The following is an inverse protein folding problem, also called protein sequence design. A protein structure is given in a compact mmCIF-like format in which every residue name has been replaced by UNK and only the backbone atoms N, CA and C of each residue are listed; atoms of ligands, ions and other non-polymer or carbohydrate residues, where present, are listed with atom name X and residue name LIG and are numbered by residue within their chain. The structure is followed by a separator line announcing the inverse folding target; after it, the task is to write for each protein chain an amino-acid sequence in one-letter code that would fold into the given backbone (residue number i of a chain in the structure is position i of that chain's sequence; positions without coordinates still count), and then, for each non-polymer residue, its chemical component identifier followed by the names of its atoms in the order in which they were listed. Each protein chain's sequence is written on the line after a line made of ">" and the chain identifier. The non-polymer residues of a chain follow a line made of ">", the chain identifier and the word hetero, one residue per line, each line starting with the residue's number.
data_IF_214375873903
#
_entry.id   IF_214375873903
#
_cell.length_a   1.000
_cell.length_b   1.000
_cell.length_c   1.000
_cell.angle_alpha   90.00
_cell.angle_beta   90.00
_cell.angle_gamma   90.00
#
_symmetry.space_group_name_H-M   'P 1'
#
loop_
_entity.id
_entity.type
_entity.pdbx_description
1 polymer ?
#
# COMPACT_ATOMS: atom_id res chain seq x y z
N UNK A 1 1.66 2.48 23.33
CA UNK A 1 1.71 2.93 22.34
C UNK A 1 2.35 1.93 20.93
N UNK A 2 3.70 1.79 21.84
CA UNK A 2 4.84 0.74 21.14
C UNK A 2 3.76 -1.00 21.40
N UNK A 3 3.14 -1.40 22.21
CA UNK A 3 2.93 -2.54 22.19
C UNK A 3 1.44 -2.69 21.82
N UNK A 4 0.38 -1.66 20.58
CA UNK A 4 -0.37 -1.80 20.36
C UNK A 4 0.20 -2.04 18.75
N UNK A 5 0.99 -1.24 18.35
CA UNK A 5 1.61 -1.60 17.41
C UNK A 5 2.00 -3.24 17.19
N UNK A 6 3.00 -3.69 18.17
CA UNK A 6 3.75 -4.64 17.93
C UNK A 6 2.17 -5.85 18.30
N UNK A 7 1.35 -5.77 18.57
CA UNK A 7 0.50 -6.38 18.78
C UNK A 7 -0.21 -7.09 17.30
N UNK A 8 -0.53 -5.66 16.68
CA UNK A 8 -0.85 -5.55 15.43
C UNK A 8 -0.33 -6.21 14.72
N UNK A 9 0.98 -6.25 14.35
CA UNK A 9 2.08 -7.27 13.61
C UNK A 9 1.95 -8.21 13.65
N UNK A 10 1.88 -8.61 15.03
CA UNK A 10 1.80 -10.40 15.43
C UNK A 10 0.12 -10.64 14.43
N UNK A 11 -0.76 -9.91 15.53
CA UNK A 11 -1.59 -10.53 14.35
C UNK A 11 -2.03 -10.57 12.91
N UNK A 12 -1.39 -9.53 12.35
CA UNK A 12 -1.02 -9.58 10.69
C UNK A 12 -0.36 -10.95 10.32
N UNK A 13 0.77 -11.01 11.23
CA UNK A 13 1.59 -12.37 11.13
C UNK A 13 0.90 -13.46 11.17
N UNK A 14 0.23 -13.58 12.01
CA UNK A 14 -0.60 -14.80 11.70
C UNK A 14 -1.99 -14.76 11.32
N UNK A 15 -2.22 -14.09 10.32
CA UNK A 15 -3.43 -13.86 9.17
C UNK A 15 -4.24 -13.32 10.07
N UNK A 16 -4.55 -13.35 11.26
CA UNK A 16 -5.95 -12.64 11.85
C UNK A 16 -5.92 -10.99 11.52
N UNK A 17 -6.39 -11.21 10.29
CA UNK A 17 -6.97 -9.20 9.27
C UNK A 17 -7.78 -9.30 10.11
N UNK A 18 -8.92 -9.33 10.29
CA UNK A 18 -9.90 -8.85 11.23
C UNK A 18 -10.05 -7.95 12.75
N UNK A 19 -9.00 -9.06 13.40
CA UNK A 19 -8.94 -8.52 14.74
C UNK A 19 -7.70 -7.23 14.73
N UNK A 20 -7.12 -7.62 13.65
CA UNK A 20 -5.71 -6.44 13.21
C UNK A 20 -6.60 -4.95 12.66
N UNK A 21 -7.71 -5.14 11.55
CA UNK A 21 -8.42 -4.05 11.19
C UNK A 21 -8.91 -3.38 12.56
N UNK A 22 -10.13 -4.03 13.34
CA UNK A 22 -10.70 -3.22 14.65
C UNK A 22 -9.63 -2.74 15.60
N UNK A 23 -7.99 -2.94 15.64
CA UNK A 23 -7.12 -2.17 15.93
C UNK A 23 -6.82 -1.19 15.88
N UNK A 24 -6.52 -1.57 14.48
CA UNK A 24 -5.76 0.27 13.43
C UNK A 24 -6.98 0.86 13.16
N UNK A 25 -8.32 0.57 13.20
CA UNK A 25 -9.67 1.38 13.35
C UNK A 25 -9.90 2.33 14.27
N UNK A 26 -9.65 1.44 15.47
CA UNK A 26 -9.33 2.42 16.72
C UNK A 26 -8.48 3.51 17.25
N UNK A 27 -7.28 2.92 17.14
CA UNK A 27 -5.84 3.96 17.02
C UNK A 27 -6.56 4.89 15.88
N UNK A 28 -6.84 4.84 15.19
CA UNK A 28 -6.78 5.91 14.09
C UNK A 28 -8.55 7.25 14.58
N UNK A 29 -8.99 6.45 15.00
CA UNK A 29 -10.51 7.17 15.96
C UNK A 29 -9.60 7.94 17.05
N UNK A 30 -8.86 7.37 17.81
CA UNK A 30 -8.17 8.36 19.04
C UNK A 30 -7.23 9.43 18.38
N UNK A 31 -6.70 9.23 17.21
CA UNK A 31 -5.26 9.85 16.56
C UNK A 31 -5.56 9.84 15.31
N UNK A 32 -6.57 11.23 14.91
CA UNK A 32 -7.03 11.06 13.58
C UNK A 32 -5.73 11.72 12.81
N UNK A 33 -4.50 12.53 13.35
CA UNK A 33 -3.79 13.19 12.57
C UNK A 33 -2.50 11.43 12.18
N UNK A 34 -2.79 10.51 12.80
CA UNK A 34 -2.08 9.70 12.87
C UNK A 34 -0.34 9.61 12.00
N UNK A 35 -0.12 10.54 13.13
CA UNK A 35 1.41 10.52 13.68
C UNK A 35 2.73 9.82 13.68
N UNK A 36 1.39 8.14 13.38
CA UNK A 36 2.44 6.77 13.88
C UNK A 36 2.23 5.95 12.61
N UNK A 37 1.47 6.82 11.44
CA UNK A 37 1.41 6.02 10.49
C UNK A 37 0.72 5.20 10.50
N UNK A 38 -0.33 4.58 11.06
CA UNK A 38 -1.37 3.31 10.94
C UNK A 38 -1.96 3.40 9.89
N UNK A 39 -2.37 4.55 9.09
CA UNK A 39 -3.13 4.50 8.00
C UNK A 39 -2.63 3.51 6.61
N UNK A 40 -1.49 3.57 6.83
CA UNK A 40 -0.06 2.67 5.82
C UNK A 40 -0.68 1.45 5.88
N UNK A 41 -1.20 0.75 7.07
CA UNK A 41 -1.16 -0.32 7.31
C UNK A 41 -2.15 -1.05 7.24
N UNK A 42 -3.69 0.05 8.36
CA UNK A 42 -4.54 0.13 7.58
C UNK A 42 -5.09 -0.25 6.14
N UNK A 43 -4.61 0.78 5.08
CA UNK A 43 -4.92 0.67 3.82
C UNK A 43 -4.21 -0.18 2.68
N UNK A 44 -3.45 -1.46 3.81
CA UNK A 44 -2.58 -2.31 3.03
C UNK A 44 -3.78 -3.68 3.41
N UNK A 45 -4.22 -3.90 4.55
CA UNK A 45 -4.55 -4.87 5.26
C UNK A 45 -6.24 -4.83 4.32
N UNK A 46 -6.79 -3.49 4.41
CA UNK A 46 -8.28 -3.53 3.99
C UNK A 46 -8.06 -4.04 2.43
N UNK A 47 -7.29 -3.47 1.53
CA UNK A 47 -6.94 -4.06 0.00
C UNK A 47 -6.89 -5.62 0.17
N UNK A 48 -6.16 -5.73 0.82
CA UNK A 48 -5.48 -7.69 0.79
C UNK A 48 -6.87 -8.30 1.29
N UNK A 49 -7.92 -7.58 2.20
CA UNK A 49 -8.80 -8.25 2.72
C UNK A 49 -10.14 -8.36 1.61
N UNK A 50 -10.12 -7.61 0.51
CA UNK A 50 -11.70 -7.05 0.14
C UNK A 50 -12.26 -5.50 0.06
N UNK A 51 -11.51 -5.42 1.36
CA UNK A 51 -12.84 -4.15 1.78
C UNK A 51 -12.36 -2.79 1.21
N UNK A 52 -12.84 -2.99 0.04
CA UNK A 52 -12.07 -1.85 -1.18
C UNK A 52 -13.13 -0.53 -0.76
N UNK A 53 -14.35 -0.69 -0.48
CA UNK A 53 -15.14 0.19 -0.24
C UNK A 53 -14.37 1.10 1.43
N UNK A 54 -13.73 0.72 2.37
CA UNK A 54 -13.26 1.41 3.13
C UNK A 54 -12.17 1.81 2.89
N UNK A 55 -11.07 0.75 1.72
CA UNK A 55 -9.73 1.75 1.05
C UNK A 55 -10.28 2.66 0.57
N UNK A 56 -11.53 3.26 -0.06
CA UNK A 56 -11.74 4.21 -1.13
C UNK A 56 -12.10 5.28 0.26
N UNK A 57 -12.81 5.36 0.92
CA UNK A 57 -13.26 6.26 2.23
C UNK A 57 -11.93 6.42 3.14
N UNK A 58 -10.66 5.44 3.33
CA UNK A 58 -9.97 6.11 3.70
C UNK A 58 -8.58 6.47 3.00
N UNK A 59 -8.58 6.32 2.04
CA UNK A 59 -7.88 7.45 0.40
C UNK A 59 -8.50 8.79 0.20
N UNK A 60 -9.94 8.76 0.70
CA UNK A 60 -10.47 10.17 0.63
C UNK A 60 -10.40 10.80 2.11
N UNK A 61 -9.87 10.39 3.26
CA UNK A 61 -10.37 11.12 4.34
C UNK A 61 -8.60 11.37 4.51
N UNK A 62 -7.68 11.03 3.80
CA UNK A 62 -5.94 11.30 3.73
C UNK A 62 -5.86 12.00 2.14
N UNK A 63 -6.62 12.30 1.61
CA UNK A 63 -6.47 13.08 -0.06
C UNK A 63 -5.71 14.04 0.00
N UNK A 64 -4.51 14.81 0.77
CA UNK A 64 -3.55 15.29 0.96
C UNK A 64 -2.51 14.26 0.96
N UNK A 65 -2.28 13.02 1.45
CA UNK A 65 -1.57 12.40 1.76
C UNK A 65 -0.52 11.66 0.17
N UNK A 66 0.44 12.49 -0.09
CA UNK A 66 1.04 12.27 -1.69
C UNK A 66 2.08 11.63 -1.25
N UNK A 67 1.98 10.37 -0.36
CA UNK A 67 2.98 9.17 -0.33
C UNK A 67 3.04 7.96 -1.62
N UNK A 68 4.03 7.45 -1.68
CA UNK A 68 3.52 6.32 -2.71
C UNK A 68 2.73 5.38 -2.49
N UNK A 69 2.64 4.81 -0.75
CA UNK A 69 0.98 4.57 -0.19
C UNK A 69 -0.08 4.72 -1.16
N UNK A 70 -0.50 5.81 -0.79
CA UNK A 70 -1.95 6.19 -1.22
C UNK A 70 -2.01 6.38 -2.84
N UNK A 71 -0.98 6.90 -3.39
CA UNK A 71 -0.85 6.81 -5.03
C UNK A 71 -0.69 5.72 -5.48
N UNK A 72 -0.46 4.69 -5.08
CA UNK A 72 -0.30 3.44 -6.19
C UNK A 72 -1.38 2.77 -5.65
N UNK A 73 -1.63 2.95 -3.84
CA UNK A 73 -2.88 1.98 -3.50
C UNK A 73 -4.46 2.42 -3.84
N UNK A 74 -4.47 3.89 -4.68
CA UNK A 74 -5.64 4.72 -5.19
C UNK A 74 -5.72 3.52 -7.25
N UNK A 75 -4.04 3.28 -7.60
CA UNK A 75 -4.44 2.50 -8.45
C UNK A 75 -4.84 0.88 -8.40
N UNK A 76 -4.02 0.64 -7.66
CA UNK A 76 -4.54 -1.04 -7.18
C UNK A 76 -5.96 -0.80 -6.90
N UNK A 77 -6.85 -0.10 -6.19
CA UNK A 77 -8.09 0.07 -5.93
C UNK A 77 -8.87 0.21 -7.19
N UNK A 78 -8.81 0.95 -8.11
CA UNK A 78 -9.17 0.90 -9.74
C UNK A 78 -9.13 -0.41 -10.06
N UNK A 79 -7.65 -0.73 -10.53
CA UNK A 79 -7.68 -2.11 -10.66
C UNK A 79 -8.66 -3.50 -10.40
N UNK A 80 -8.57 -3.07 -8.68
CA UNK A 80 -9.55 -4.52 -8.34
C UNK A 80 -10.89 -4.65 -8.55
N UNK A 81 -11.36 -3.40 -8.20
CA UNK A 81 -12.99 -2.62 -9.03
C UNK A 81 -12.89 -3.31 -10.62
N UNK A 82 -12.63 -2.20 -11.33
CA UNK A 82 -12.73 -2.28 -12.64
C UNK A 82 -11.41 -3.11 -13.68
N UNK A 83 -10.05 -3.71 -13.28
CA UNK A 83 -9.15 -4.42 -14.23
C UNK A 83 -8.16 -2.97 -14.91
N UNK A 84 -7.85 -4.19 -15.87
CA UNK A 84 -6.89 -2.76 -16.41
C UNK A 84 -7.54 -2.06 -17.56
N UNK A 85 -8.18 -1.24 -16.55
CA UNK A 85 -8.96 0.13 -17.76
C UNK A 85 -7.97 1.34 -17.87
N UNK A 86 -8.25 1.92 -19.14
CA UNK A 86 -7.92 3.22 -18.91
C UNK A 86 -7.31 4.07 -17.96
N UNK A 87 -8.51 4.39 -17.14
CA UNK A 87 -8.27 4.84 -15.63
C UNK A 87 -7.32 4.27 -14.65
N UNK A 88 -7.19 3.02 -14.57
CA UNK A 88 -6.10 2.76 -13.73
C UNK A 88 -4.91 2.81 -14.78
N UNK A 89 -4.58 2.48 -15.70
CA UNK A 89 -3.09 3.25 -16.20
C UNK A 89 -2.91 4.93 -16.11
N UNK A 90 -4.06 5.29 -16.08
CA UNK A 90 -3.72 7.10 -15.46
C UNK A 90 -3.52 7.12 -14.72
N UNK A 91 -3.92 5.84 -13.21
CA UNK A 91 -3.83 6.40 -12.27
C UNK A 91 -2.38 5.70 -11.71
N UNK A 92 -1.90 4.54 -12.37
CA UNK A 92 -0.94 4.03 -12.16
C UNK A 92 0.36 5.48 -12.34
N UNK A 93 -0.13 5.61 -13.96
CA UNK A 93 1.06 6.41 -14.47
C UNK A 93 1.45 8.20 -13.72
N UNK A 94 0.21 8.49 -12.82
CA UNK A 94 0.25 9.46 -11.74
C UNK A 94 1.26 8.77 -10.53
N UNK A 95 1.02 7.89 -10.12
CA UNK A 95 1.70 6.69 -9.33
C UNK A 95 2.67 6.86 -9.14
N UNK A 96 3.80 6.51 -10.41
CA UNK A 96 4.97 6.36 -11.14
C UNK A 96 5.34 7.69 -10.91
N UNK A 97 4.97 9.06 -11.24
CA UNK A 97 5.47 10.51 -11.00
C UNK A 97 5.58 10.87 -9.63
N UNK A 98 4.59 10.00 -8.62
CA UNK A 98 5.45 10.09 -7.19
C UNK A 98 6.42 9.66 -6.84
N UNK A 99 6.55 8.70 -7.44
CA UNK A 99 7.35 7.32 -7.26
C UNK A 99 7.84 6.42 -7.63
N UNK A 100 9.30 6.82 -8.45
CA UNK A 100 9.48 6.01 -9.90
C UNK A 100 10.09 4.79 -9.55
N UNK A 101 10.77 4.64 -8.38
CA UNK A 101 11.32 3.59 -7.99
C UNK A 101 10.44 2.23 -7.65
N UNK A 102 9.28 2.72 -7.59
CA UNK A 102 8.50 1.31 -7.24
C UNK A 102 7.86 0.50 -7.98
N UNK A 103 7.91 0.64 -9.61
CA UNK A 103 8.00 -0.58 -9.93
C UNK A 103 9.20 -0.94 -10.61
N UNK A 104 10.14 -1.07 -10.25
CA UNK A 104 11.25 -1.91 -10.29
C UNK A 104 11.56 -2.60 -9.38
N UNK A 105 11.31 -2.85 -7.84
CA UNK A 105 10.68 -3.42 -7.07
C UNK A 105 9.61 -4.45 -6.79
N UNK A 106 8.24 -3.54 -7.30
CA UNK A 106 7.01 -4.79 -7.91
C UNK A 106 7.12 -5.80 -8.73
N UNK A 107 8.16 -5.77 -9.68
CA UNK A 107 7.94 -6.13 -10.88
C UNK A 107 9.57 -7.04 -10.66
N UNK A 108 9.97 -7.05 -9.83
CA UNK A 108 10.85 -7.90 -8.67
C UNK A 108 12.40 -7.62 -10.12
N UNK A 109 12.42 -6.28 -10.57
CA UNK A 109 13.79 -6.33 -11.29
C UNK A 109 14.52 -5.93 -10.30
N UNK A 110 14.40 -5.29 -9.12
CA UNK A 110 15.14 -5.03 -8.20
C UNK A 110 14.54 -5.95 -7.01
N UNK A 111 16.15 -6.34 -6.57
CA UNK A 111 15.35 -7.25 -4.65
C UNK A 111 15.54 -6.49 -3.84
N UNK A 112 14.23 -6.69 -3.07
CA UNK A 112 14.24 -5.81 -2.06
C UNK A 112 15.44 -6.31 -0.83
N UNK A 113 15.82 -4.96 -0.23
CA UNK A 113 17.13 -5.26 0.45
C UNK A 113 16.43 -6.68 1.84
N UNK A 114 18.02 -6.87 3.02
CA UNK A 114 17.47 -7.86 3.68
C UNK A 114 17.23 -7.12 4.72
N UNK A 115 17.82 -5.46 4.99
CA UNK A 115 17.40 -4.68 6.07
C UNK A 115 15.98 -3.58 5.36
N UNK A 116 14.86 -3.33 6.32
CA UNK A 116 14.32 -2.08 5.50
C UNK A 116 14.59 -0.84 6.14
N UNK A 117 14.47 -0.17 5.43
CA UNK A 117 14.92 1.66 5.81
C UNK A 117 14.58 1.81 7.14
N UNK A 118 15.52 2.32 8.01
CA UNK A 118 15.02 3.18 9.07
C UNK A 118 14.47 4.36 8.70
N UNK A 119 15.16 5.32 7.66
CA UNK A 119 14.79 6.58 7.46
C UNK A 119 14.31 6.57 6.16
N UNK A 120 13.03 7.21 5.92
CA UNK A 120 12.02 6.92 4.95
C UNK A 120 11.56 8.59 4.12
N UNK A 121 12.64 9.37 3.06
CA UNK A 121 11.88 10.26 2.31
C UNK A 121 11.32 10.02 1.04
N UNK A 122 10.18 11.34 1.35
CA UNK A 122 9.20 11.31 0.23
C UNK A 122 9.60 11.28 -1.44
N UNK A 123 9.25 10.51 -2.05
CA UNK A 123 9.47 9.93 -3.38
C UNK A 123 10.91 9.01 -3.64
N UNK A 124 11.30 9.36 -2.50
CA UNK A 124 12.73 8.52 -2.72
C UNK A 124 12.97 6.65 -2.79
N UNK A 125 13.94 6.08 -3.23
CA UNK A 125 13.92 4.63 -2.96
C UNK A 125 13.71 3.98 -2.29
N UNK A 126 13.92 4.58 -0.78
CA UNK A 126 13.69 3.78 0.68
C UNK A 126 12.24 3.77 1.05
N UNK A 127 11.74 4.99 0.59
CA UNK A 127 9.72 5.01 0.68
C UNK A 127 9.57 3.99 -0.58
N UNK A 128 10.03 3.35 -1.64
CA UNK A 128 9.46 2.27 -2.57
C UNK A 128 9.61 1.00 -1.80
N UNK A 129 10.74 0.86 -1.41
CA UNK A 129 11.21 -0.32 -0.60
C UNK A 129 10.28 -0.84 0.51
N UNK A 130 9.72 0.13 1.89
CA UNK A 130 8.57 0.07 2.04
C UNK A 130 7.40 0.14 2.23
N UNK A 131 7.13 0.74 0.63
CA UNK A 131 5.92 0.21 0.22
C UNK A 131 5.59 -1.42 -0.42
N UNK A 132 6.78 -1.37 -1.19
CA UNK A 132 6.40 -3.12 -1.83
C UNK A 132 6.82 -3.56 -0.49
N UNK A 133 7.45 -3.84 0.44
CA UNK A 133 7.84 -4.60 1.74
C UNK A 133 6.59 -4.67 2.44
N UNK A 134 5.64 -3.60 2.74
CA UNK A 134 4.77 -3.45 2.98
C UNK A 134 3.19 -4.23 2.56
N UNK A 135 3.27 -4.42 1.03
CA UNK A 135 2.30 -4.68 0.58
C UNK A 135 1.78 -6.41 -0.18
N UNK A 136 2.90 -6.84 0.63
CA UNK A 136 2.87 -8.54 0.23
C UNK A 136 1.92 -9.16 0.33
N UNK A 137 0.96 -9.07 1.53
CA UNK A 137 -0.70 -9.23 1.29
C UNK A 137 -1.40 -9.14 0.13
N UNK A 138 -1.32 -8.10 -0.37
CA UNK A 138 -2.07 -8.07 -1.83
C UNK A 138 -1.37 -8.63 -3.35
N UNK A 139 -0.13 -9.31 -3.23
CA UNK A 139 0.68 -9.39 -4.19
C UNK A 139 -0.17 -10.28 -5.30
N UNK A 140 -0.95 -11.54 -4.38
CA UNK A 140 -1.76 -12.54 -4.70
C UNK A 140 -2.47 -11.99 -6.00
N UNK A 141 -3.42 -10.99 -4.96
CA UNK A 141 -4.62 -10.36 -5.67
C UNK A 141 -4.13 -9.64 -7.18
N UNK A 142 -2.81 -8.68 -7.53
CA UNK A 142 -2.43 -8.39 -8.02
C UNK A 142 -1.46 -8.80 -8.80
N UNK A 143 -1.21 -10.27 -9.01
CA UNK A 143 -0.32 -10.82 -9.61
C UNK A 143 -0.21 -10.31 -11.04
N UNK A 144 -1.98 -11.01 -11.34
CA UNK A 144 -1.70 -10.70 -12.85
C UNK A 144 -1.51 -9.58 -13.44
N UNK A 145 -2.15 -8.03 -12.82
CA UNK A 145 -1.56 -7.33 -13.20
C UNK A 145 -0.24 -6.34 -12.91
N UNK A 146 0.93 -7.07 -12.43
CA UNK A 146 2.22 -7.40 -12.08
C UNK A 146 2.86 -8.19 -13.46
N UNK A 147 2.46 -8.76 -13.71
CA UNK A 147 2.62 -10.03 -15.17
C UNK A 147 2.68 -9.18 -16.28
N UNK A 148 1.60 -8.43 -16.79
CA UNK A 148 1.06 -7.24 -17.33
C UNK A 148 1.99 -6.35 -17.68
N UNK A 149 2.25 -5.76 -16.38
CA UNK A 149 3.35 -4.38 -16.23
C UNK A 149 4.86 -5.27 -16.88
N UNK A 150 4.73 -6.09 -16.42
CA UNK A 150 6.46 -7.00 -16.76
C UNK A 150 6.23 -7.19 -18.32
N UNK A 151 5.55 -7.31 -19.11
CA UNK A 151 5.42 -7.29 -20.70
C UNK A 151 4.67 -5.86 -21.28
N UNK A 152 4.76 -4.87 -20.66
CA UNK A 152 4.14 -3.73 -21.08
C UNK A 152 5.18 -2.68 -20.45
N UNK A 153 6.49 -2.37 -20.88
CA UNK A 153 7.38 -1.31 -20.83
C UNK A 153 7.07 -0.10 -20.59
N UNK A 154 5.96 0.16 -21.29
CA UNK A 154 5.46 1.72 -21.64
C UNK A 154 4.47 2.29 -21.18
N UNK A 155 3.98 1.89 -19.97
CA UNK A 155 2.95 2.40 -18.85
C UNK A 155 3.61 3.20 -17.81
#
# INVERSE_FOLDING_TARGET
>A
METMQEYVDLLLAGGQFEDAIGHLEEMLELNPNDNQGMRYTLLNVYMATDRLAETEQLIADYNDDITAAFAYSGAWLEYLKNGPTSTFKMKFRAAKNTNAHVPDYLVSRKPLPQDLPEVIGFGDENEAIAYVASTGPLWVKIAPALEWLTSNEEV
#
